data_IF_679110438609
#
_entry.id   IF_679110438609
#
_cell.length_a   1.000
_cell.length_b   1.000
_cell.length_c   1.000
_cell.angle_alpha   90.00
_cell.angle_beta   90.00
_cell.angle_gamma   90.00
#
_symmetry.space_group_name_H-M   'P 1'
#
loop_
_entity.id
_entity.type
_entity.pdbx_description
1 polymer ?
#
# COMPACT_ATOMS: atom_id res chain seq x y z
N UNK A 1 50.37 -36.86 17.40
CA UNK A 1 49.03 -36.83 17.65
C UNK A 1 48.36 -35.66 17.62
N UNK A 2 48.20 -34.50 16.84
CA UNK A 2 47.83 -32.94 17.57
C UNK A 2 46.23 -32.79 17.11
N UNK A 3 45.58 -32.56 18.07
CA UNK A 3 44.15 -32.75 18.11
C UNK A 3 44.45 -30.78 18.46
N UNK A 4 43.50 -30.17 16.83
CA UNK A 4 43.04 -29.12 16.51
C UNK A 4 41.76 -29.04 17.01
N UNK A 5 41.57 -27.68 18.06
CA UNK A 5 40.47 -27.40 18.91
C UNK A 5 39.84 -26.31 18.13
N UNK A 6 39.14 -26.75 17.00
CA UNK A 6 37.86 -25.53 16.73
C UNK A 6 36.97 -24.89 17.48
N UNK A 7 38.02 -23.80 18.14
CA UNK A 7 36.97 -22.34 18.82
C UNK A 7 35.80 -22.25 17.84
N UNK A 8 34.50 -22.39 18.31
CA UNK A 8 33.34 -21.74 17.76
C UNK A 8 33.30 -20.77 17.93
N UNK A 9 33.77 -19.42 16.91
CA UNK A 9 33.76 -17.74 17.30
C UNK A 9 31.77 -17.98 17.12
N UNK A 10 31.90 -17.03 18.71
CA UNK A 10 30.00 -17.02 18.95
C UNK A 10 29.83 -15.56 17.56
N UNK A 11 29.78 -15.88 16.61
CA UNK A 11 29.41 -14.50 15.72
C UNK A 11 28.21 -14.11 16.71
N UNK A 12 28.76 -12.55 17.59
CA UNK A 12 27.11 -11.74 17.95
C UNK A 12 26.42 -11.36 17.13
N UNK A 13 25.77 -11.61 16.89
CA UNK A 13 24.60 -10.90 16.14
C UNK A 13 24.27 -9.74 16.56
N UNK A 14 24.77 -8.54 16.19
CA UNK A 14 24.73 -7.36 15.96
C UNK A 14 23.53 -7.07 16.51
N UNK A 15 23.26 -6.14 17.76
CA UNK A 15 22.09 -5.81 18.55
C UNK A 15 21.21 -5.32 17.02
N UNK A 16 20.31 -5.90 16.30
CA UNK A 16 19.80 -4.80 15.51
C UNK A 16 18.80 -4.06 16.55
N UNK A 17 19.09 -2.89 16.34
CA UNK A 17 18.94 -1.49 17.26
C UNK A 17 17.41 -1.64 16.78
N UNK A 18 16.45 -2.12 17.04
CA UNK A 18 15.10 -2.08 17.14
C UNK A 18 14.78 -1.33 17.31
N UNK A 19 14.06 -0.05 16.26
CA UNK A 19 13.73 1.38 16.54
C UNK A 19 12.19 1.03 17.78
N UNK A 20 12.52 2.08 18.39
CA UNK A 20 10.94 1.57 19.53
C UNK A 20 9.83 1.53 18.71
N UNK A 21 8.81 0.72 19.42
CA UNK A 21 7.61 -0.33 18.27
C UNK A 21 6.41 1.24 18.43
N UNK A 22 6.93 2.07 18.95
CA UNK A 22 6.12 3.10 19.34
C UNK A 22 6.10 4.46 17.95
N UNK A 23 7.12 4.54 17.12
CA UNK A 23 7.63 5.51 15.87
C UNK A 23 6.61 4.70 14.63
N UNK A 24 6.21 5.50 14.21
CA UNK A 24 5.39 5.61 12.87
C UNK A 24 7.01 6.03 12.12
N UNK A 25 6.57 4.78 10.81
CA UNK A 25 7.20 5.57 9.84
C UNK A 25 6.02 6.39 9.07
N UNK A 26 7.29 6.87 7.79
CA UNK A 26 6.54 8.09 6.82
C UNK A 26 4.97 7.50 6.10
N UNK A 27 4.54 6.04 5.89
CA UNK A 27 3.93 5.55 5.25
C UNK A 27 2.92 5.73 6.58
N UNK A 28 3.14 5.12 7.88
CA UNK A 28 2.35 4.91 8.78
C UNK A 28 1.99 6.16 9.51
N UNK A 29 2.46 7.39 9.20
CA UNK A 29 2.25 8.84 9.54
C UNK A 29 1.24 9.28 8.01
N UNK A 30 1.65 8.66 6.87
CA UNK A 30 0.47 9.18 5.88
C UNK A 30 -0.99 8.51 6.01
N UNK A 31 -1.07 7.29 6.20
CA UNK A 31 -1.96 6.49 7.16
C UNK A 31 -2.98 7.38 7.99
N UNK A 32 -2.34 7.87 9.15
CA UNK A 32 -2.79 8.35 10.03
C UNK A 32 -3.50 9.36 9.75
N UNK A 33 -2.81 10.63 8.72
CA UNK A 33 -3.42 11.69 8.92
C UNK A 33 -4.64 11.68 7.45
N UNK A 34 -4.43 10.41 6.64
CA UNK A 34 -5.49 10.46 5.80
C UNK A 34 -6.19 9.84 6.25
N UNK A 35 -6.91 8.92 7.36
CA UNK A 35 -7.59 8.91 8.23
C UNK A 35 -8.48 9.81 8.59
N UNK A 36 -7.93 10.59 9.43
CA UNK A 36 -7.89 11.69 10.10
C UNK A 36 -8.79 12.60 8.94
N UNK A 37 -8.49 13.11 8.06
CA UNK A 37 -8.85 14.04 7.06
C UNK A 37 -9.91 13.56 6.30
N UNK A 38 -9.99 12.07 5.55
CA UNK A 38 -11.16 11.42 5.38
C UNK A 38 -12.53 11.28 5.93
N UNK A 39 -12.54 11.32 7.50
CA UNK A 39 -12.95 11.23 8.37
C UNK A 39 -14.03 12.39 8.85
N UNK A 40 -12.97 13.24 9.16
CA UNK A 40 -13.33 14.97 8.91
C UNK A 40 -13.92 15.70 7.50
N UNK A 41 -13.94 15.52 6.71
CA UNK A 41 -14.33 15.43 5.60
C UNK A 41 -15.69 15.34 5.06
N UNK A 42 -16.12 13.38 5.52
CA UNK A 42 -16.91 12.73 5.79
C UNK A 42 -17.85 13.39 6.92
N UNK A 43 -17.62 14.28 7.74
CA UNK A 43 -18.25 14.45 9.12
C UNK A 43 -18.72 14.31 10.17
N UNK A 44 -17.39 12.64 9.65
CA UNK A 44 -18.11 11.52 11.09
C UNK A 44 -17.70 12.23 12.39
N UNK A 45 -18.24 11.75 13.59
CA UNK A 45 -17.51 11.59 14.63
C UNK A 45 -16.57 10.15 15.11
N UNK A 46 -15.82 9.91 16.10
CA UNK A 46 -15.02 8.96 16.24
C UNK A 46 -16.15 7.93 16.95
N UNK A 47 -17.59 8.30 17.51
CA UNK A 47 -18.23 7.24 17.98
C UNK A 47 -19.00 6.19 16.50
N UNK A 48 -19.27 7.30 15.82
CA UNK A 48 -19.73 6.95 14.18
C UNK A 48 -18.91 6.42 13.25
N UNK A 49 -17.23 6.05 13.47
CA UNK A 49 -16.43 5.57 12.82
C UNK A 49 -16.58 4.22 13.63
N UNK A 50 -16.11 4.00 15.04
CA UNK A 50 -16.60 3.13 15.64
C UNK A 50 -17.58 2.32 15.32
N UNK A 51 -18.76 2.84 15.53
CA UNK A 51 -19.82 1.90 14.57
C UNK A 51 -20.06 1.17 13.62
N UNK A 52 -19.56 2.09 12.58
CA UNK A 52 -18.89 1.63 11.28
C UNK A 52 -18.21 0.47 11.07
N UNK A 53 -16.92 -0.04 11.83
CA UNK A 53 -15.82 -0.49 12.17
C UNK A 53 -16.58 -2.18 12.90
N UNK A 54 -17.53 -1.77 13.42
CA UNK A 54 -18.14 -2.68 14.51
C UNK A 54 -19.34 -3.42 13.66
N UNK A 55 -19.68 -3.10 12.56
CA UNK A 55 -20.96 -3.36 11.97
C UNK A 55 -19.95 -3.98 11.16
N UNK A 56 -18.86 -3.95 10.58
CA UNK A 56 -18.38 -5.29 9.82
C UNK A 56 -17.35 -5.73 10.30
N UNK A 57 -17.26 -5.92 11.49
CA UNK A 57 -16.85 -7.12 12.83
C UNK A 57 -15.38 -6.60 12.78
N UNK A 58 -14.89 -5.68 12.73
CA UNK A 58 -13.57 -4.45 13.29
C UNK A 58 -13.88 -3.89 14.01
N UNK A 59 -13.81 -4.07 15.30
CA UNK A 59 -13.87 -3.48 16.85
C UNK A 59 -12.77 -2.74 17.44
N UNK A 60 -12.61 -1.45 16.79
CA UNK A 60 -11.94 -0.38 17.39
C UNK A 60 -12.64 0.58 17.96
N UNK A 61 -12.21 0.92 19.41
CA UNK A 61 -13.07 1.39 19.89
C UNK A 61 -12.27 3.06 19.61
N UNK A 62 -13.15 4.11 19.96
CA UNK A 62 -13.41 5.72 19.98
C UNK A 62 -11.67 5.76 20.30
N UNK A 63 -11.44 5.32 21.43
CA UNK A 63 -10.26 5.79 21.81
C UNK A 63 -8.73 5.46 21.03
N UNK A 64 -8.79 4.05 20.77
CA UNK A 64 -8.02 3.86 19.35
C UNK A 64 -7.78 4.20 18.00
N UNK A 65 -8.95 4.71 17.70
CA UNK A 65 -9.32 5.55 16.50
C UNK A 65 -8.49 6.87 16.62
N UNK A 66 -8.57 7.81 17.79
CA UNK A 66 -8.12 8.55 18.54
C UNK A 66 -6.45 8.60 18.47
N UNK A 67 -5.93 7.08 18.73
CA UNK A 67 -4.67 7.49 19.27
C UNK A 67 -3.96 6.87 17.70
N UNK A 68 -4.73 6.07 16.53
CA UNK A 68 -4.36 6.10 15.20
C UNK A 68 -4.34 7.19 14.35
N UNK A 69 -5.34 8.42 14.79
CA UNK A 69 -5.28 9.94 13.69
C UNK A 69 -4.27 10.54 14.62
N UNK A 70 -3.48 10.79 15.87
CA UNK A 70 -2.67 11.39 16.34
C UNK A 70 -1.66 10.60 16.13
N UNK A 71 -1.13 9.46 15.54
CA UNK A 71 0.10 8.35 15.22
C UNK A 71 0.75 7.63 16.57
N UNK A 72 -0.52 7.87 17.31
CA UNK A 72 0.16 6.97 18.92
C UNK A 72 -0.53 5.55 18.52
N UNK A 73 -0.44 4.76 17.80
CA UNK A 73 -1.26 3.31 17.36
C UNK A 73 -0.89 2.91 15.87
N UNK A 74 -0.19 2.21 15.84
CA UNK A 74 0.18 1.42 14.32
C UNK A 74 -1.51 1.16 13.88
N UNK A 75 -1.50 0.86 12.46
CA UNK A 75 -2.59 0.76 11.84
C UNK A 75 -1.86 -1.07 10.80
N UNK A 76 -2.41 -2.04 11.47
CA UNK A 76 -1.99 -3.28 10.45
C UNK A 76 -3.13 -3.09 9.24
N UNK A 77 -2.22 -4.35 8.51
CA UNK A 77 -3.24 -4.71 7.31
C UNK A 77 -4.66 -4.92 7.81
N UNK A 78 -5.31 -5.68 8.56
CA UNK A 78 -6.34 -5.59 8.68
C UNK A 78 -7.36 -4.57 9.13
N UNK A 79 -6.90 -3.45 9.97
CA UNK A 79 -7.38 -2.23 10.63
C UNK A 79 -7.76 -1.23 9.20
N UNK A 80 -6.16 -1.10 8.52
CA UNK A 80 -6.27 -0.52 7.01
C UNK A 80 -7.36 -0.87 6.26
N UNK A 81 -7.37 -2.06 5.84
CA UNK A 81 -8.51 -2.53 4.90
C UNK A 81 -10.10 -2.36 5.59
N UNK A 82 -10.33 -2.27 6.95
CA UNK A 82 -11.28 -2.03 7.70
C UNK A 82 -11.96 -0.68 8.09
N UNK A 83 -10.46 0.40 8.07
CA UNK A 83 -10.76 1.41 8.00
C UNK A 83 -11.08 2.14 6.72
N UNK A 84 -10.39 1.56 5.61
CA UNK A 84 -10.78 1.76 4.46
C UNK A 84 -12.31 1.70 3.85
N UNK A 85 -13.12 0.39 4.20
CA UNK A 85 -14.14 0.02 3.78
C UNK A 85 -15.27 1.09 4.62
N UNK A 86 -14.69 0.67 5.55
CA UNK A 86 -15.98 2.17 6.89
C UNK A 86 -15.95 3.89 6.08
N UNK A 87 -14.60 4.01 5.97
CA UNK A 87 -14.77 5.77 5.38
C UNK A 87 -15.21 5.12 3.16
N UNK A 88 -15.42 4.36 3.44
CA UNK A 88 -16.42 3.91 1.67
C UNK A 88 -14.97 4.53 0.92
N UNK A 89 -13.70 4.31 0.86
CA UNK A 89 -12.27 4.82 0.29
C UNK A 89 -11.42 3.37 -0.47
N UNK A 90 -10.78 3.23 -1.10
CA UNK A 90 -9.87 2.41 -1.00
C UNK A 90 -8.69 2.46 -0.40
N UNK A 91 -8.07 1.11 0.07
CA UNK A 91 -6.40 1.02 1.04
C UNK A 91 -5.48 2.12 0.95
N UNK A 92 -5.31 2.10 -0.58
CA UNK A 92 -4.27 2.40 -1.57
C UNK A 92 -4.67 4.99 -1.15
N UNK A 93 -5.79 4.80 -1.21
CA UNK A 93 -6.63 6.14 -0.52
C UNK A 93 -5.59 6.49 0.52
N UNK A 94 -5.86 5.85 1.68
CA UNK A 94 -5.06 5.71 2.95
C UNK A 94 -3.51 5.46 2.84
N UNK A 95 -2.75 4.97 1.73
CA UNK A 95 -1.49 4.37 2.20
C UNK A 95 -0.62 5.90 0.93
N UNK A 96 -1.22 6.79 -0.02
CA UNK A 96 -1.03 7.67 -0.82
C UNK A 96 -0.99 8.81 -0.07
N UNK A 97 0.44 8.93 0.09
CA UNK A 97 0.80 10.81 0.82
C UNK A 97 0.23 11.03 0.37
N UNK A 98 -0.43 13.06 0.91
CA UNK A 98 -1.36 13.64 0.70
C UNK A 98 0.00 14.96 -0.70
N UNK A 99 -0.60 15.35 -1.82
CA UNK A 99 0.03 16.23 -2.45
C UNK A 99 -0.64 16.78 -3.31
N UNK A 100 -0.11 18.49 -3.40
CA UNK A 100 -1.05 19.33 -4.36
C UNK A 100 -0.95 18.82 -6.22
N UNK A 101 0.02 18.46 -5.90
CA UNK A 101 0.49 17.74 -7.61
C UNK A 101 1.09 16.68 -7.89
N UNK A 102 1.17 15.82 -8.85
CA UNK A 102 1.92 14.86 -9.42
C UNK A 102 3.17 15.04 -8.97
N UNK A 103 3.91 16.39 -9.29
CA UNK A 103 5.21 16.69 -9.19
C UNK A 103 5.79 16.70 -7.93
N UNK A 104 5.16 17.09 -6.90
CA UNK A 104 5.03 17.04 -5.49
C UNK A 104 6.42 16.02 -5.37
N UNK A 105 6.81 16.10 -4.32
CA UNK A 105 8.17 15.52 -3.56
C UNK A 105 7.06 15.11 -2.62
N UNK A 106 7.15 13.67 -2.40
CA UNK A 106 6.55 12.80 -1.55
C UNK A 106 7.77 11.65 -0.55
N UNK A 107 7.20 11.22 0.68
CA UNK A 107 8.39 10.56 1.72
C UNK A 107 7.33 8.85 1.75
N UNK A 108 8.31 8.37 1.33
CA UNK A 108 7.41 6.47 1.17
C UNK A 108 8.35 5.58 2.39
N UNK A 109 7.70 5.10 3.40
CA UNK A 109 8.93 4.00 3.82
C UNK A 109 9.93 3.16 3.14
N UNK A 110 11.10 2.78 3.20
CA UNK A 110 12.22 2.19 2.68
C UNK A 110 12.51 2.97 1.24
N UNK A 111 11.97 4.25 1.10
CA UNK A 111 12.62 4.95 0.11
C UNK A 111 14.06 6.34 0.85
N UNK A 112 14.83 5.70 0.15
CA UNK A 112 15.55 7.11 0.66
C UNK A 112 15.57 8.39 0.24
N UNK A 113 15.43 9.12 1.10
CA UNK A 113 14.90 10.71 0.35
C UNK A 113 13.28 10.58 0.00
N UNK A 114 12.94 11.22 -1.27
CA UNK A 114 11.53 11.31 -1.69
C UNK A 114 11.35 10.86 -3.13
N UNK A 115 10.31 10.96 -3.48
CA UNK A 115 9.37 10.39 -4.90
C UNK A 115 8.81 11.17 -4.66
N UNK A 116 8.03 11.48 -6.46
CA UNK A 116 7.46 12.52 -6.88
C UNK A 116 5.69 11.81 -6.44
N UNK A 117 4.64 12.68 -5.93
CA UNK A 117 3.59 11.65 -5.86
C UNK A 117 2.76 10.92 -6.92
N UNK A 118 3.75 11.44 -8.29
CA UNK A 118 2.72 10.78 -9.77
C UNK A 118 3.91 9.36 -9.32
N UNK A 119 4.98 9.36 -8.77
CA UNK A 119 5.54 7.93 -9.11
C UNK A 119 5.27 7.21 -7.84
N UNK A 120 5.25 7.41 -6.53
CA UNK A 120 4.25 6.98 -5.82
C UNK A 120 2.88 6.37 -6.39
N UNK A 121 1.93 7.05 -6.56
CA UNK A 121 0.64 6.43 -7.40
C UNK A 121 1.12 5.58 -8.42
N UNK A 122 1.89 5.74 -9.11
CA UNK A 122 2.03 4.49 -10.05
C UNK A 122 2.30 3.17 -9.44
N UNK A 123 3.36 3.50 -8.55
CA UNK A 123 4.23 1.80 -8.07
C UNK A 123 2.73 1.33 -6.98
N UNK A 124 1.71 2.27 -6.00
CA UNK A 124 0.87 1.88 -5.72
C UNK A 124 -0.16 0.98 -6.79
N UNK A 125 -0.88 0.94 -7.54
CA UNK A 125 -1.38 0.96 -8.43
C UNK A 125 -0.87 -0.19 -9.24
N UNK A 126 0.26 -0.91 -9.63
CA UNK A 126 1.24 -1.57 -9.99
C UNK A 126 1.72 -1.78 -11.23
N UNK A 127 1.66 0.26 -11.56
CA UNK A 127 2.84 0.51 -13.10
C UNK A 127 3.19 0.52 -13.07
N UNK A 128 4.56 1.18 -12.37
CA UNK A 128 5.58 0.79 -12.09
C UNK A 128 6.44 0.90 -10.69
N UNK A 129 8.09 0.44 -10.79
CA UNK A 129 8.45 -0.30 -9.33
C UNK A 129 8.67 1.57 -9.07
N UNK A 130 9.05 1.44 -7.43
CA UNK A 130 9.93 2.85 -6.97
C UNK A 130 11.08 3.22 -7.18
N UNK A 131 11.60 2.28 -7.50
CA UNK A 131 12.89 2.59 -8.24
C UNK A 131 13.78 2.77 -9.81
N UNK A 132 14.33 1.60 -10.56
CA UNK A 132 14.73 1.68 -11.68
C UNK A 132 13.71 1.92 -12.69
N UNK A 133 13.90 3.36 -13.87
CA UNK A 133 12.32 3.50 -14.88
C UNK A 133 13.10 2.61 -16.10
N UNK A 134 13.81 1.02 -16.20
CA UNK A 134 13.73 0.87 -17.15
C UNK A 134 12.54 0.01 -17.69
N UNK A 135 12.04 0.31 -18.93
CA UNK A 135 11.14 -0.49 -19.63
C UNK A 135 10.97 -1.70 -19.08
N UNK A 136 11.90 -2.62 -18.93
CA UNK A 136 12.31 -4.43 -18.97
C UNK A 136 11.71 -4.61 -17.47
N UNK A 137 12.48 -3.70 -16.20
CA UNK A 137 11.67 -3.28 -14.92
C UNK A 137 10.33 -3.51 -14.69
N UNK A 138 9.74 -1.96 -15.43
CA UNK A 138 8.29 -1.70 -14.91
C UNK A 138 7.55 -3.22 -15.43
N UNK A 139 8.15 -4.04 -16.77
CA UNK A 139 7.32 -5.08 -17.23
C UNK A 139 7.15 -6.02 -16.84
N UNK A 140 8.86 -6.55 -15.67
CA UNK A 140 8.63 -7.40 -14.41
C UNK A 140 8.09 -7.12 -13.13
N UNK A 141 7.97 -5.89 -12.74
CA UNK A 141 7.29 -4.94 -11.89
C UNK A 141 5.89 -5.98 -11.70
N UNK A 142 5.22 -5.04 -12.80
CA UNK A 142 3.94 -5.35 -13.27
C UNK A 142 3.49 -7.02 -13.22
N UNK A 143 4.23 -7.69 -14.09
CA UNK A 143 4.42 -9.53 -14.07
C UNK A 143 3.89 -10.10 -12.82
N UNK A 144 4.27 -9.61 -11.11
CA UNK A 144 4.53 -9.89 -10.39
C UNK A 144 3.60 -9.63 -9.79
N UNK A 145 3.39 -8.21 -9.93
CA UNK A 145 2.39 -7.15 -8.58
C UNK A 145 1.33 -7.42 -8.67
N UNK A 146 0.48 -7.71 -10.24
CA UNK A 146 -0.97 -7.54 -11.12
C UNK A 146 -1.09 -9.10 -10.39
N UNK A 147 -2.59 -9.31 -10.18
CA UNK A 147 -3.23 -10.55 -10.59
C UNK A 147 -2.77 -11.03 -11.85
N UNK A 148 -2.92 -12.38 -11.90
CA UNK A 148 -3.04 -13.11 -13.12
C UNK A 148 -4.07 -13.04 -14.59
N UNK A 149 -5.08 -12.75 -13.84
CA UNK A 149 -6.40 -12.59 -14.49
C UNK A 149 -6.47 -11.25 -15.35
N UNK A 150 -5.73 -10.02 -14.47
CA UNK A 150 -5.05 -8.95 -15.30
C UNK A 150 -4.75 -8.91 -16.03
N UNK A 151 -3.29 -9.51 -15.89
CA UNK A 151 -2.41 -9.95 -17.11
C UNK A 151 -2.79 -10.09 -18.81
N UNK A 152 -4.33 -11.05 -18.66
CA UNK A 152 -4.48 -11.72 -19.75
C UNK A 152 -3.86 -12.97 -20.24
N UNK A 153 -4.09 -13.91 -20.70
CA UNK A 153 -3.51 -15.33 -21.38
C UNK A 153 -2.32 -15.10 -22.68
N UNK A 154 -1.98 -14.09 -22.84
CA UNK A 154 -1.39 -13.86 -23.93
C UNK A 154 -0.83 -12.55 -23.69
N UNK A 155 0.73 -12.90 -22.91
CA UNK A 155 1.65 -12.24 -22.34
C UNK A 155 3.24 -13.07 -22.80
N UNK A 156 2.85 -13.08 -24.67
CA UNK A 156 4.46 -13.54 -25.37
C UNK A 156 5.14 -12.36 -24.71
N UNK A 157 6.13 -13.15 -24.00
CA UNK A 157 7.55 -12.25 -23.92
C UNK A 157 8.34 -12.80 -25.42
N UNK A 158 8.06 -11.14 -25.75
CA UNK A 158 9.05 -11.43 -27.28
C UNK A 158 10.37 -10.87 -26.81
N UNK A 159 11.53 -11.71 -27.11
CA UNK A 159 12.90 -11.08 -26.28
C UNK A 159 13.52 -10.15 -27.54
N UNK A 160 12.40 -9.34 -28.21
CA UNK A 160 13.32 -8.83 -29.26
C UNK A 160 12.58 -7.07 -28.80
N UNK A 161 13.00 -6.13 -28.09
CA UNK A 161 13.34 -4.62 -28.37
C UNK A 161 11.86 -4.01 -28.97
N UNK A 162 10.88 -3.79 -29.15
CA UNK A 162 10.04 -3.26 -29.40
C UNK A 162 8.93 -3.65 -28.33
N UNK A 163 9.43 -1.61 -28.11
CA UNK A 163 7.32 -2.00 -26.90
C UNK A 163 6.43 -1.97 -27.72
N UNK A 164 5.55 -2.93 -27.28
CA UNK A 164 3.81 -2.56 -27.91
C UNK A 164 3.34 -1.38 -26.85
N UNK A 165 3.05 -0.50 -27.85
CA UNK A 165 2.41 0.73 -27.07
C UNK A 165 0.61 -0.19 -26.50
N UNK A 166 0.62 -0.23 -25.23
CA UNK A 166 0.08 -0.99 -24.45
C UNK A 166 -1.12 0.46 -24.08
N UNK A 167 -1.98 0.98 -24.89
CA UNK A 167 -2.73 1.61 -24.69
C UNK A 167 -4.20 0.78 -24.34
N UNK A 168 -3.73 -0.25 -22.89
CA UNK A 168 -4.98 -0.52 -22.91
C UNK A 168 -6.32 0.38 -22.09
N UNK A 169 -7.28 0.64 -22.57
CA UNK A 169 -8.70 1.18 -22.19
C UNK A 169 -9.03 -0.10 -21.33
N UNK A 170 -9.15 -0.12 -19.95
CA UNK A 170 -9.95 -0.77 -19.30
C UNK A 170 -11.35 -0.54 -19.73
N UNK A 171 -12.14 -1.30 -20.56
CA UNK A 171 -13.41 -1.05 -20.71
C UNK A 171 -13.94 -1.98 -19.46
N UNK A 172 -15.12 -1.30 -18.64
CA UNK A 172 -15.61 -1.66 -17.47
C UNK A 172 -16.80 -2.81 -18.71
N UNK A 173 -17.06 -4.10 -18.85
CA UNK A 173 -18.11 -4.60 -19.19
C UNK A 173 -18.94 -4.10 -18.53
N UNK A 174 -20.17 -3.48 -18.41
CA UNK A 174 -21.30 -3.68 -17.44
C UNK A 174 -22.13 -4.77 -17.90
N UNK A 175 -22.19 -5.66 -16.45
CA UNK A 175 -23.09 -6.85 -16.42
C UNK A 175 -24.25 -6.43 -17.34
N UNK A 176 -24.67 -7.59 -18.79
CA UNK A 176 -25.90 -7.49 -18.79
C UNK A 176 -26.88 -7.41 -17.79
N UNK A 177 -28.19 -6.30 -17.90
CA UNK A 177 -29.48 -6.23 -16.88
C UNK A 177 -30.28 -7.26 -16.83
N UNK A 178 -30.16 -7.93 -16.42
CA UNK A 178 -30.64 -9.62 -15.76
C UNK A 178 -32.45 -9.11 -16.18
N UNK A 179 -32.36 -9.60 -17.57
CA UNK A 179 -34.17 -10.01 -18.18
C UNK A 179 -35.17 -9.96 -17.32
N UNK A 180 -35.83 -9.39 -17.09
CA UNK A 180 -37.19 -10.29 -16.74
C UNK A 180 -37.67 -10.98 -17.54
N UNK A 181 -37.92 -12.08 -16.74
CA UNK A 181 -38.16 -12.98 -16.78
C UNK A 181 -39.94 -13.31 -16.94
N UNK A 182 -40.66 -13.02 -17.41
CA UNK A 182 -42.09 -13.27 -17.28
C UNK A 182 -42.25 -14.92 -16.20
#
# INVERSE_FOLDING_TARGET
MKFVVYSCGMVRRDEEQWAPLDSLGETGTTVAKNVRMIRKARGLAYTELAALLAAIGRDIPTWGLRKIESGGRRVDADDLVAIARALNVSPLTLLMPLAEGADVDVSVTGVDGTVSARRAWEWLVARRPLGDDSTAESFGFMYRALPKWLLGDEVELVERGIVPNITRTIEWKDEPASGDGR
#
